data_IF_343008156233
#
_entry.id   IF_343008156233
#
_cell.length_a   1.000
_cell.length_b   1.000
_cell.length_c   1.000
_cell.angle_alpha   90.00
_cell.angle_beta   90.00
_cell.angle_gamma   90.00
#
_symmetry.space_group_name_H-M   'P 1'
#
loop_
_entity.id
_entity.type
_entity.pdbx_description
1 polymer ?
#
# COMPACT_ATOMS: atom_id res chain seq x y z
N UNK A 1 -7.98 -14.68 -7.40
CA UNK A 1 -8.69 -13.99 -6.38
C UNK A 1 -8.80 -12.74 -6.95
N UNK A 2 -9.84 -12.23 -5.80
CA UNK A 2 -10.49 -11.21 -6.09
C UNK A 2 -10.04 -10.13 -5.06
N UNK A 3 -9.21 -8.87 -5.39
CA UNK A 3 -8.62 -7.96 -4.45
C UNK A 3 -10.06 -6.62 -4.59
N UNK A 4 -10.03 -5.71 -3.08
CA UNK A 4 -10.31 -4.31 -3.24
C UNK A 4 -9.87 -3.26 -4.11
N UNK A 5 -8.71 -3.61 -4.43
CA UNK A 5 -7.12 -2.60 -4.59
C UNK A 5 -6.06 -3.80 -5.51
N UNK A 6 -5.82 -3.02 -6.88
CA UNK A 6 -4.79 -3.97 -7.29
C UNK A 6 -3.52 -3.55 -6.38
N UNK A 7 -3.00 -3.20 -5.27
CA UNK A 7 -2.09 -2.92 -4.63
C UNK A 7 -1.76 -3.61 -2.95
N UNK A 8 -3.59 -4.17 -3.05
CA UNK A 8 -4.28 -4.71 -1.47
C UNK A 8 -3.23 -6.19 -0.79
N UNK A 9 -3.00 -6.86 -1.80
CA UNK A 9 -1.17 -7.50 -1.51
C UNK A 9 -0.21 -7.32 -0.52
N UNK A 10 -0.09 -5.70 -0.59
CA UNK A 10 1.08 -5.73 0.36
C UNK A 10 0.47 -5.42 2.07
N UNK A 11 -0.53 -5.66 1.90
CA UNK A 11 -1.02 -5.35 3.41
C UNK A 11 -1.01 -6.88 3.97
N UNK A 12 -0.57 -7.33 4.78
CA UNK A 12 -0.25 -8.58 5.73
C UNK A 12 -1.35 -9.03 6.30
N UNK A 13 -1.72 -10.42 6.06
CA UNK A 13 -2.50 -11.26 7.00
C UNK A 13 -4.33 -10.78 6.42
N UNK A 14 -4.22 -10.57 4.95
CA UNK A 14 -5.13 -10.46 4.22
C UNK A 14 -5.56 -11.54 3.14
N UNK A 15 -6.33 -12.56 3.44
CA UNK A 15 -6.39 -13.42 2.71
C UNK A 15 -7.84 -13.29 1.65
N UNK A 16 -7.42 -13.08 0.09
CA UNK A 16 -8.49 -12.98 -0.74
C UNK A 16 -8.70 -13.66 -1.76
N UNK A 17 -10.46 -14.14 -1.49
CA UNK A 17 -11.24 -15.39 -1.91
C UNK A 17 -11.44 -15.35 -3.70
N UNK A 18 -11.27 -16.43 -4.25
CA UNK A 18 -11.07 -16.60 -5.57
C UNK A 18 -12.78 -16.79 -5.86
N UNK A 19 -12.85 -16.12 -7.26
CA UNK A 19 -14.23 -16.42 -8.00
C UNK A 19 -14.73 -17.53 -8.01
N UNK A 20 -13.53 -18.48 -8.48
CA UNK A 20 -13.80 -19.83 -8.76
C UNK A 20 -14.88 -20.81 -7.54
N UNK A 21 -14.34 -20.15 -6.68
CA UNK A 21 -15.31 -20.74 -5.47
C UNK A 21 -15.92 -20.14 -4.17
N UNK A 22 -16.22 -18.99 -4.84
CA UNK A 22 -17.03 -18.23 -4.19
C UNK A 22 -17.70 -16.91 -5.28
N UNK A 23 -18.72 -16.54 -4.47
CA UNK A 23 -19.53 -15.95 -5.61
C UNK A 23 -19.13 -14.05 -5.11
N UNK A 24 -19.01 -13.96 -6.12
CA UNK A 24 -18.82 -11.98 -5.85
C UNK A 24 -19.45 -11.02 -5.07
N UNK A 25 -20.72 -11.39 -5.14
CA UNK A 25 -21.56 -11.00 -3.91
C UNK A 25 -21.02 -11.26 -2.29
N UNK A 26 -21.20 -12.55 -2.36
CA UNK A 26 -20.19 -13.01 -1.25
C UNK A 26 -19.49 -12.54 -0.78
N UNK A 27 -18.23 -12.61 -1.79
CA UNK A 27 -16.96 -11.79 -1.91
C UNK A 27 -16.83 -10.13 -1.76
N UNK A 28 -17.99 -9.42 -2.33
CA UNK A 28 -18.17 -7.82 -1.68
C UNK A 28 -18.39 -7.67 -0.52
N UNK A 29 -19.39 -8.65 0.07
CA UNK A 29 -20.04 -8.02 1.45
C UNK A 29 -19.75 -8.80 2.52
N UNK A 30 -18.94 -10.28 2.55
CA UNK A 30 -18.93 -10.46 3.41
C UNK A 30 -17.42 -11.43 3.99
N UNK A 31 -16.35 -11.29 2.82
CA UNK A 31 -14.56 -11.25 2.96
C UNK A 31 -14.39 -10.31 3.90
N UNK A 32 -13.76 -10.95 4.77
CA UNK A 32 -12.77 -10.04 6.15
C UNK A 32 -12.16 -8.95 5.24
N UNK A 33 -11.12 -9.68 4.00
CA UNK A 33 -10.03 -8.46 3.37
C UNK A 33 -10.86 -7.66 3.07
N UNK A 34 -12.29 -7.66 2.59
CA UNK A 34 -13.31 -6.53 1.87
C UNK A 34 -13.68 -5.39 3.32
N UNK A 35 -13.84 -6.47 4.19
CA UNK A 35 -14.67 -5.58 5.60
C UNK A 35 -13.50 -4.64 6.30
N UNK A 36 -12.03 -5.11 6.16
CA UNK A 36 -11.25 -4.54 7.15
C UNK A 36 -11.30 -2.78 7.01
N UNK A 37 -11.27 -2.43 5.64
CA UNK A 37 -11.64 -0.76 6.38
C UNK A 37 -12.53 -0.04 5.64
N UNK A 38 -14.00 -1.09 5.84
CA UNK A 38 -15.15 -0.34 5.80
C UNK A 38 -15.31 0.25 6.85
N UNK A 39 -16.04 1.73 6.62
CA UNK A 39 -16.73 2.47 7.63
C UNK A 39 -15.42 3.18 8.35
N UNK A 40 -15.27 3.50 9.55
CA UNK A 40 -14.95 4.75 10.22
C UNK A 40 -14.13 3.72 11.70
N UNK A 41 -14.65 3.29 11.68
CA UNK A 41 -14.75 2.47 13.36
C UNK A 41 -13.07 1.66 13.60
N UNK A 42 -12.51 1.50 12.36
CA UNK A 42 -10.64 0.70 12.52
C UNK A 42 -10.06 1.88 12.57
N UNK A 43 -10.24 3.23 12.44
CA UNK A 43 -9.21 4.35 12.47
C UNK A 43 -8.64 4.52 13.38
N UNK A 44 -7.48 5.08 13.41
CA UNK A 44 -6.46 5.21 14.30
C UNK A 44 -6.59 6.75 14.11
N UNK A 45 -6.23 7.59 15.73
CA UNK A 45 -5.65 8.90 15.18
C UNK A 45 -4.49 8.91 14.76
N UNK A 46 -4.86 10.57 13.86
CA UNK A 46 -5.88 11.46 14.41
C UNK A 46 -6.69 11.28 13.09
N UNK A 47 -7.12 9.85 12.30
CA UNK A 47 -8.20 10.26 11.17
C UNK A 47 -9.48 10.09 11.97
N UNK A 48 -9.75 9.02 13.17
CA UNK A 48 -10.80 9.00 14.06
C UNK A 48 -11.64 10.63 14.96
N UNK A 49 -11.24 11.34 14.94
CA UNK A 49 -11.27 12.23 15.51
C UNK A 49 -11.46 13.55 13.88
N UNK A 50 -10.93 12.94 12.81
CA UNK A 50 -10.61 14.11 12.03
C UNK A 50 -12.20 14.33 11.13
N UNK A 51 -12.70 15.59 10.93
CA UNK A 51 -13.89 16.28 10.50
C UNK A 51 -14.21 15.32 8.89
N UNK A 52 -12.92 15.01 8.29
CA UNK A 52 -13.15 14.70 6.98
C UNK A 52 -13.05 13.34 7.07
N UNK A 53 -13.46 12.65 8.06
CA UNK A 53 -13.33 11.02 7.99
C UNK A 53 -14.37 10.15 7.64
N UNK A 54 -15.63 11.04 7.27
CA UNK A 54 -16.55 10.15 6.56
C UNK A 54 -15.86 10.95 4.68
N UNK A 55 -14.95 11.19 4.71
CA UNK A 55 -14.86 12.14 2.70
C UNK A 55 -14.03 11.02 1.95
N UNK A 56 -12.97 11.09 3.38
CA UNK A 56 -11.59 10.60 2.81
C UNK A 56 -11.11 9.25 3.15
N UNK A 57 -11.67 8.54 4.22
CA UNK A 57 -12.17 7.85 4.89
C UNK A 57 -10.70 7.09 5.30
N UNK A 58 -9.76 7.78 5.36
CA UNK A 58 -8.46 8.11 6.10
C UNK A 58 -7.29 7.94 5.03
N UNK A 59 -7.73 8.01 3.35
CA UNK A 59 -6.67 7.79 2.62
C UNK A 59 -6.36 6.47 2.02
N UNK A 60 -5.43 6.00 1.51
CA UNK A 60 -4.47 5.22 1.41
C UNK A 60 -4.20 3.56 1.90
N UNK A 61 -5.04 3.00 2.36
CA UNK A 61 -4.06 1.72 2.68
C UNK A 61 -3.09 0.86 2.65
N UNK A 62 -3.05 0.72 1.38
CA UNK A 62 -1.98 0.08 0.30
C UNK A 62 -0.87 1.36 0.74
N UNK A 63 -0.65 2.90 0.61
CA UNK A 63 -0.28 3.52 0.65
C UNK A 63 0.46 4.04 2.00
N UNK A 64 -0.44 3.80 3.01
CA UNK A 64 -0.16 3.74 4.82
C UNK A 64 0.84 2.54 4.99
N UNK A 65 0.44 1.27 4.18
CA UNK A 65 1.13 0.19 4.49
C UNK A 65 2.50 0.56 4.20
N UNK A 66 2.82 0.62 2.77
CA UNK A 66 3.90 0.45 2.21
C UNK A 66 4.86 1.98 2.83
N UNK A 67 4.35 3.04 3.38
CA UNK A 67 5.37 4.01 3.50
C UNK A 67 5.59 4.34 5.10
N UNK A 68 4.50 3.99 5.67
CA UNK A 68 4.44 3.89 7.39
C UNK A 68 4.64 2.83 7.79
N UNK A 69 4.44 1.40 7.06
CA UNK A 69 4.90 0.40 7.96
C UNK A 69 3.29 -0.18 8.65
N UNK A 70 1.87 0.62 8.34
CA UNK A 70 0.90 0.33 9.30
C UNK A 70 -0.04 0.73 8.75
N UNK A 71 -1.24 -0.30 7.88
CA UNK A 71 -1.95 0.49 7.33
C UNK A 71 -3.70 0.88 7.29
N UNK A 72 -3.39 0.85 8.90
CA UNK A 72 -4.24 1.32 10.19
C UNK A 72 -3.99 2.90 10.22
N UNK A 73 -2.74 3.68 9.88
CA UNK A 73 -2.33 4.64 9.98
C UNK A 73 -2.72 5.55 9.34
N UNK A 74 -2.38 6.97 9.72
CA UNK A 74 -2.88 8.17 8.92
C UNK A 74 -2.23 8.01 6.86
N UNK A 75 -2.73 8.21 6.27
CA UNK A 75 -2.05 8.51 4.96
C UNK A 75 -1.06 8.79 4.83
N UNK A 76 0.31 9.01 4.54
CA UNK A 76 1.31 10.00 4.53
C UNK A 76 0.90 11.02 3.88
N UNK A 77 0.52 11.02 2.92
CA UNK A 77 0.06 12.01 1.81
C UNK A 77 -1.14 13.40 2.72
N UNK A 78 -1.60 13.04 3.68
CA UNK A 78 -2.45 13.73 4.28
C UNK A 78 -1.93 14.80 5.13
N UNK A 79 -1.66 16.20 5.18
CA UNK A 79 -1.14 16.75 5.89
C UNK A 79 -1.09 16.73 7.54
N UNK A 80 -2.42 16.21 7.96
CA UNK A 80 -2.57 15.56 9.40
C UNK A 80 -1.81 14.44 9.94
N UNK A 81 -1.07 13.79 8.80
CA UNK A 81 -0.68 12.88 9.41
C UNK A 81 0.99 12.48 10.06
N UNK A 82 1.03 11.90 11.02
CA UNK A 82 2.43 12.29 11.34
C UNK A 82 3.38 11.78 10.63
N UNK A 83 2.97 10.98 9.63
CA UNK A 83 4.20 10.23 8.81
C UNK A 83 4.32 11.18 7.49
N UNK A 84 3.67 12.58 7.70
CA UNK A 84 3.73 13.56 6.13
C UNK A 84 5.34 13.86 5.96
N UNK A 85 6.08 13.76 6.71
CA UNK A 85 7.44 14.00 6.88
C UNK A 85 8.22 13.19 5.37
N UNK A 86 7.66 12.12 5.23
CA UNK A 86 8.06 10.95 4.55
C UNK A 86 8.06 11.42 2.80
N UNK A 87 6.62 12.23 2.44
CA UNK A 87 6.22 12.45 1.11
C UNK A 87 7.15 13.87 1.22
N UNK A 88 7.15 14.77 2.22
CA UNK A 88 7.87 15.89 2.00
C UNK A 88 9.17 15.86 1.73
N UNK A 89 10.40 14.56 2.38
CA UNK A 89 11.23 14.11 2.05
C UNK A 89 11.65 13.77 0.42
N UNK A 90 10.43 13.14 0.24
CA UNK A 90 10.45 12.44 -1.30
C UNK A 90 10.21 13.37 -2.60
N UNK A 91 9.70 14.31 -1.97
CA UNK A 91 9.29 15.58 -2.92
C UNK A 91 10.69 16.24 -2.90
N UNK A 92 11.69 16.51 -1.95
CA UNK A 92 12.79 17.36 -1.75
C UNK A 92 13.35 16.53 -3.01
N UNK A 93 13.46 15.15 -2.25
CA UNK A 93 14.73 14.08 -3.34
C UNK A 93 14.43 14.79 -4.64
N UNK A 94 13.34 14.83 -5.16
CA UNK A 94 13.08 14.96 -6.80
C UNK A 94 13.55 16.48 -7.02
N UNK A 95 13.48 17.22 -6.54
CA UNK A 95 14.07 18.42 -6.22
C UNK A 95 15.85 18.51 -6.74
N UNK A 96 16.73 17.20 -6.14
CA UNK A 96 18.26 17.25 -6.50
C UNK A 96 18.05 16.60 -7.53
N UNK A 97 19.12 17.68 -8.74
CA UNK A 97 19.73 17.67 -8.98
C UNK A 97 21.07 16.30 -9.47
N UNK A 98 21.39 15.63 -8.60
CA UNK A 98 22.06 14.29 -8.26
C UNK A 98 21.28 13.22 -8.66
N UNK A 99 20.46 13.34 -8.49
CA UNK A 99 19.74 12.04 -8.88
C UNK A 99 19.42 11.56 -10.50
N UNK A 100 20.48 10.70 -10.66
CA UNK A 100 20.58 9.98 -11.93
C UNK A 100 18.67 9.01 -11.90
N UNK A 101 18.20 9.65 -12.75
CA UNK A 101 17.28 8.63 -13.43
C UNK A 101 16.91 7.10 -14.10
N UNK A 102 17.73 6.47 -13.11
CA UNK A 102 17.68 4.67 -13.33
C UNK A 102 17.04 4.90 -15.10
N UNK A 103 17.37 4.49 -16.03
CA UNK A 103 16.54 3.75 -17.35
C UNK A 103 15.37 3.05 -16.47
N UNK A 104 13.88 3.44 -17.60
CA UNK A 104 13.13 2.69 -17.34
C UNK A 104 13.24 1.05 -18.39
N UNK A 105 13.29 -0.06 -17.86
CA UNK A 105 13.51 -1.52 -18.03
C UNK A 105 12.10 -1.91 -18.20
N UNK A 106 11.97 -2.15 -19.71
CA UNK A 106 10.58 -2.32 -20.26
C UNK A 106 10.73 -4.21 -19.75
N UNK A 107 10.10 -5.01 -19.34
CA UNK A 107 9.72 -6.25 -19.29
C UNK A 107 9.53 -6.35 -20.83
N UNK A 108 10.79 -7.76 -21.05
CA UNK A 108 10.29 -8.55 -22.00
C UNK A 108 10.66 -10.13 -21.74
N UNK A 109 10.16 -10.84 -22.31
CA UNK A 109 10.03 -12.35 -22.44
C UNK A 109 11.57 -12.76 -22.22
N UNK A 110 12.61 -12.03 -22.45
CA UNK A 110 14.11 -12.37 -21.94
C UNK A 110 14.63 -12.05 -21.06
N UNK A 111 14.02 -10.86 -20.04
CA UNK A 111 14.40 -10.30 -19.05
C UNK A 111 13.45 -10.80 -17.66
N UNK A 112 12.22 -11.34 -18.43
CA UNK A 112 11.33 -11.19 -17.08
C UNK A 112 12.10 -13.11 -16.40
N UNK A 113 12.74 -13.44 -16.99
CA UNK A 113 13.43 -14.92 -16.22
C UNK A 113 14.44 -14.83 -15.33
N UNK A 114 15.09 -13.50 -15.43
CA UNK A 114 15.91 -13.20 -14.73
C UNK A 114 15.50 -12.35 -13.02
N UNK A 115 14.25 -12.24 -12.90
CA UNK A 115 13.90 -11.48 -11.62
C UNK A 115 13.74 -12.47 -10.66
N UNK A 116 13.37 -13.76 -11.21
CA UNK A 116 12.27 -14.45 -10.45
C UNK A 116 13.24 -15.47 -9.32
N UNK A 117 14.63 -15.59 -9.36
CA UNK A 117 15.18 -16.45 -8.56
C UNK A 117 16.60 -15.69 -7.72
N UNK A 118 16.35 -14.51 -7.55
CA UNK A 118 17.83 -14.26 -6.58
C UNK A 118 17.32 -12.50 -6.29
N UNK A 119 17.21 -11.70 -7.35
CA UNK A 119 16.99 -10.52 -7.17
C UNK A 119 15.77 -9.88 -6.04
N UNK A 120 14.99 -10.78 -5.86
CA UNK A 120 13.60 -10.19 -5.50
C UNK A 120 13.77 -10.23 -3.45
N UNK A 121 14.54 -11.81 -3.34
CA UNK A 121 14.63 -11.95 -2.07
C UNK A 121 15.55 -10.89 -1.32
N UNK A 122 16.63 -10.72 -1.92
CA UNK A 122 18.16 -9.35 -1.66
C UNK A 122 16.92 -8.14 -1.32
N UNK A 123 16.01 -7.65 -2.40
CA UNK A 123 14.94 -6.26 -2.71
C UNK A 123 14.38 -6.17 -1.67
N UNK A 124 13.42 -7.41 -1.20
CA UNK A 124 12.48 -7.28 0.08
C UNK A 124 13.44 -7.33 1.27
N UNK A 125 14.36 -8.17 1.59
CA UNK A 125 15.39 -7.80 3.02
C UNK A 125 16.36 -6.95 3.01
N UNK A 126 16.45 -5.97 1.71
CA UNK A 126 16.65 -4.74 1.82
C UNK A 126 15.40 -3.57 2.49
N UNK A 127 14.69 -3.84 2.18
CA UNK A 127 13.28 -2.99 2.34
C UNK A 127 12.57 -3.30 4.15
N UNK A 128 13.34 -4.29 4.45
CA UNK A 128 12.80 -4.76 6.16
C UNK A 128 13.85 -4.39 6.40
N UNK A 129 15.09 -4.01 6.07
CA UNK A 129 15.95 -3.87 7.33
C UNK A 129 16.49 -2.17 7.24
N UNK A 130 15.69 -1.05 6.51
CA UNK A 130 15.54 0.53 7.07
C UNK A 130 14.75 0.24 8.39
N UNK A 131 15.85 1.27 9.41
CA UNK A 131 15.55 2.03 10.39
C UNK A 131 14.32 2.54 10.46
#
# INVERSE_FOLDING_TARGET
>A
DVLPCHSARVIPNLEFPNVRNTDVKQIWYDSPAFNKFRGTDWMKEPCRSCSEKENDLGGCRCQAMLLAGDAESADPVCSKSPNRHLIDQAIKDTENPGLEAKPIMFRSNKNSKKISDGEEKERLAKFHALP
#
